data_IF_067551110575
#
_entry.id   IF_067551110575
#
_cell.length_a   1.000
_cell.length_b   1.000
_cell.length_c   1.000
_cell.angle_alpha   90.00
_cell.angle_beta   90.00
_cell.angle_gamma   90.00
#
_symmetry.space_group_name_H-M   'P 1'
#
loop_
_entity.id
_entity.type
_entity.pdbx_description
1 polymer ?
#
# COMPACT_ATOMS: atom_id res chain seq x y z
N UNK A 1 -7.70 -12.78 11.85
CA UNK A 1 -8.65 -11.76 11.31
C UNK A 1 -9.46 -11.87 11.00
N UNK A 2 -10.79 -11.06 11.42
CA UNK A 2 -12.24 -11.34 10.48
C UNK A 2 -12.47 -9.88 10.41
N UNK A 3 -12.61 -9.55 9.28
CA UNK A 3 -12.66 -7.67 8.53
C UNK A 3 -13.21 -7.90 7.49
N UNK A 4 -14.89 -7.18 7.31
CA UNK A 4 -15.68 -7.38 5.99
C UNK A 4 -14.82 -6.61 4.86
N UNK A 5 -14.84 -7.64 3.68
CA UNK A 5 -14.17 -6.82 2.57
C UNK A 5 -15.04 -5.26 2.33
N UNK A 6 -16.37 -5.49 2.10
CA UNK A 6 -17.20 -4.08 2.11
C UNK A 6 -18.06 -3.90 3.18
N UNK A 7 -18.63 -2.57 3.79
CA UNK A 7 -19.18 -2.64 4.80
C UNK A 7 -20.74 -2.67 4.85
N UNK A 8 -20.92 -2.80 3.16
CA UNK A 8 -22.27 -3.59 2.75
C UNK A 8 -22.99 -4.36 3.22
N UNK A 9 -21.76 -5.60 3.56
CA UNK A 9 -21.85 -6.95 4.48
C UNK A 9 -22.17 -7.05 5.64
N UNK A 10 -21.95 -5.64 6.41
CA UNK A 10 -22.05 -5.10 7.81
C UNK A 10 -23.92 -4.74 8.15
N UNK A 11 -24.73 -5.50 8.66
CA UNK A 11 -26.21 -4.77 8.92
C UNK A 11 -25.69 -4.40 10.92
N UNK A 12 -27.16 -3.73 11.28
CA UNK A 12 -26.45 -3.21 12.71
C UNK A 12 -28.60 -2.90 13.25
N UNK A 13 -28.32 -3.78 14.60
CA UNK A 13 -29.56 -4.39 14.90
C UNK A 13 -29.25 -3.34 16.16
N UNK A 14 -30.67 -3.23 17.04
CA UNK A 14 -30.83 -2.43 18.23
C UNK A 14 -31.36 -3.41 18.95
N UNK A 15 -31.65 -4.74 19.10
CA UNK A 15 -31.90 -5.63 19.88
C UNK A 15 -30.49 -7.07 19.28
N UNK A 16 -30.41 -7.75 20.97
CA UNK A 16 -29.37 -8.69 21.15
C UNK A 16 -30.92 -9.91 20.36
N UNK A 17 -32.23 -9.98 19.96
CA UNK A 17 -33.17 -10.38 19.64
C UNK A 17 -32.29 -11.55 18.91
N UNK A 18 -31.99 -12.39 18.89
CA UNK A 18 -31.87 -13.93 17.90
C UNK A 18 -32.98 -14.33 17.24
N UNK A 19 -33.84 -13.23 16.95
CA UNK A 19 -34.77 -14.04 16.20
C UNK A 19 -35.19 -13.99 14.91
N UNK A 20 -34.69 -15.72 14.39
CA UNK A 20 -34.42 -16.07 13.37
C UNK A 20 -35.80 -15.59 12.32
N UNK A 21 -36.72 -15.10 12.92
CA UNK A 21 -37.96 -14.59 12.26
C UNK A 21 -37.88 -13.39 11.36
N UNK A 22 -37.20 -12.66 11.87
CA UNK A 22 -36.81 -11.25 10.98
C UNK A 22 -35.86 -11.73 9.95
N UNK A 23 -36.41 -11.13 8.89
CA UNK A 23 -35.39 -10.93 7.26
C UNK A 23 -34.75 -9.98 7.55
N UNK A 24 -32.88 -10.68 6.71
CA UNK A 24 -31.82 -9.33 7.00
C UNK A 24 -31.90 -9.15 4.89
N UNK A 25 -31.10 -8.28 5.01
CA UNK A 25 -31.04 -7.76 3.67
C UNK A 25 -29.79 -8.70 2.81
N UNK A 26 -29.95 -9.05 2.10
CA UNK A 26 -28.98 -10.18 1.13
C UNK A 26 -27.71 -9.95 1.09
N UNK A 27 -27.26 -8.88 1.26
CA UNK A 27 -25.73 -8.55 1.25
C UNK A 27 -25.30 -9.04 3.01
N UNK A 28 -26.13 -9.34 4.25
CA UNK A 28 -25.76 -9.22 5.19
C UNK A 28 -25.25 -10.18 5.65
N UNK A 29 -23.68 -10.06 5.79
CA UNK A 29 -23.51 -11.34 6.12
C UNK A 29 -22.59 -11.73 7.45
N UNK A 30 -22.51 -10.48 8.24
CA UNK A 30 -22.29 -9.99 9.77
C UNK A 30 -23.49 -8.50 10.01
N UNK A 31 -23.58 -9.38 11.06
CA UNK A 31 -24.85 -8.56 12.43
C UNK A 31 -24.15 -7.65 13.77
N UNK A 32 -23.73 -6.70 13.75
CA UNK A 32 -23.91 -6.08 14.87
C UNK A 32 -24.88 -5.53 15.66
N UNK A 33 -24.92 -5.89 17.07
CA UNK A 33 -26.00 -5.96 17.70
C UNK A 33 -25.69 -4.95 18.48
N UNK A 34 -26.38 -3.85 19.10
CA UNK A 34 -26.04 -2.43 19.81
C UNK A 34 -27.15 -2.77 21.11
N UNK A 35 -27.22 -2.90 22.05
CA UNK A 35 -28.01 -2.65 22.90
C UNK A 35 -27.90 -1.48 24.35
N UNK A 36 -28.40 -0.84 24.11
CA UNK A 36 -28.56 0.52 25.08
C UNK A 36 -29.15 0.25 26.38
N UNK A 37 -28.25 -0.26 27.75
CA UNK A 37 -28.70 0.11 28.99
C UNK A 37 -29.71 1.09 29.06
N UNK A 38 -30.78 0.88 29.82
CA UNK A 38 -31.76 1.76 30.04
C UNK A 38 -31.35 2.58 31.80
N UNK A 39 -30.53 1.73 32.03
CA UNK A 39 -29.84 2.05 33.89
C UNK A 39 -29.00 3.02 33.43
N UNK A 40 -28.13 2.78 33.15
CA UNK A 40 -26.73 3.03 32.99
C UNK A 40 -26.13 3.52 31.22
N UNK A 41 -27.24 3.98 30.66
CA UNK A 41 -26.91 4.68 29.54
C UNK A 41 -25.59 4.22 28.45
N UNK A 42 -24.92 3.04 28.86
CA UNK A 42 -24.20 1.91 28.24
C UNK A 42 -24.43 1.46 27.44
N UNK A 43 -23.80 1.44 26.12
CA UNK A 43 -24.12 0.72 24.87
C UNK A 43 -23.32 -0.78 25.30
N UNK A 44 -23.63 -1.93 25.00
CA UNK A 44 -23.26 -3.35 25.27
C UNK A 44 -23.10 -3.47 22.97
N UNK A 45 -21.93 -4.35 22.71
CA UNK A 45 -21.82 -4.34 21.26
C UNK A 45 -22.21 -6.47 21.41
N UNK A 46 -22.42 -7.10 20.38
CA UNK A 46 -21.80 -8.20 20.04
C UNK A 46 -21.96 -8.42 18.46
N UNK A 47 -21.05 -8.84 18.04
CA UNK A 47 -20.66 -9.71 16.44
C UNK A 47 -21.45 -10.56 15.92
N UNK A 48 -21.78 -11.00 15.17
CA UNK A 48 -22.11 -12.49 14.82
C UNK A 48 -21.99 -12.60 12.88
N UNK A 49 -21.38 -13.72 12.86
CA UNK A 49 -21.93 -14.08 11.48
C UNK A 49 -23.47 -14.35 11.32
N UNK A 50 -23.86 -14.17 9.96
CA UNK A 50 -24.88 -14.51 9.90
C UNK A 50 -24.98 -15.66 8.58
N UNK A 51 -26.35 -17.20 8.72
CA UNK A 51 -26.30 -18.25 7.85
C UNK A 51 -27.67 -18.01 7.68
N UNK A 52 -27.76 -17.33 6.26
CA UNK A 52 -28.77 -16.92 5.67
C UNK A 52 -29.31 -18.22 4.36
N UNK A 53 -30.54 -17.93 4.21
CA UNK A 53 -31.43 -19.03 2.91
C UNK A 53 -32.82 -17.93 2.41
N UNK A 54 -32.57 -18.89 1.18
CA UNK A 54 -34.13 -17.55 0.32
C UNK A 54 -33.79 -16.71 -0.87
N UNK A 55 -34.57 -16.76 -1.61
CA UNK A 55 -34.31 -15.19 -2.65
C UNK A 55 -34.67 -14.44 -2.65
N UNK A 56 -34.54 -13.08 -3.28
CA UNK A 56 -34.64 -12.00 -3.05
C UNK A 56 -33.68 -11.20 -2.08
N UNK A 57 -34.42 -10.15 -2.10
CA UNK A 57 -33.71 -8.21 -0.90
C UNK A 57 -34.28 -8.98 -0.06
N UNK A 58 -34.35 -9.78 0.73
CA UNK A 58 -34.89 -9.89 2.29
C UNK A 58 -34.30 -11.45 2.46
N UNK A 59 -33.96 -11.97 2.96
CA UNK A 59 -33.59 -13.64 3.47
C UNK A 59 -34.09 -13.31 5.06
N UNK A 60 -33.91 -15.14 5.08
CA UNK A 60 -34.72 -15.25 6.17
C UNK A 60 -32.93 -15.77 7.64
N UNK A 61 -32.91 -15.69 8.21
CA UNK A 61 -32.12 -15.67 9.05
C UNK A 61 -31.99 -17.47 9.54
N UNK A 62 -31.27 -17.99 9.23
CA UNK A 62 -31.31 -19.63 9.42
C UNK A 62 -30.27 -19.71 11.31
N UNK A 63 -29.12 -19.33 11.31
CA UNK A 63 -28.09 -19.08 12.56
C UNK A 63 -27.33 -17.92 12.37
N UNK A 64 -27.40 -17.36 13.49
CA UNK A 64 -26.70 -16.42 14.36
C UNK A 64 -24.80 -17.00 14.91
N UNK A 65 -23.66 -16.80 14.27
CA UNK A 65 -22.89 -17.35 15.01
C UNK A 65 -22.34 -15.91 15.81
N UNK A 66 -21.52 -16.39 17.58
CA UNK A 66 -21.23 -15.07 17.60
C UNK A 66 -19.91 -15.00 17.51
N UNK A 67 -18.93 -13.78 17.03
CA UNK A 67 -17.72 -13.68 16.95
C UNK A 67 -17.23 -13.22 18.43
N UNK A 68 -17.90 -12.09 18.40
CA UNK A 68 -17.41 -11.55 20.39
C UNK A 68 -18.79 -10.64 20.49
N UNK A 69 -18.38 -10.45 21.86
CA UNK A 69 -19.65 -9.86 22.72
C UNK A 69 -19.45 -9.15 24.11
N UNK A 70 -19.59 -8.53 24.54
CA UNK A 70 -19.68 -7.86 25.77
C UNK A 70 -17.93 -6.94 25.64
N UNK A 71 -17.44 -7.21 26.87
CA UNK A 71 -16.18 -6.53 26.74
C UNK A 71 -15.00 -7.12 26.13
N UNK A 72 -15.25 -8.25 24.98
CA UNK A 72 -14.93 -8.16 23.79
C UNK A 72 -14.31 -7.40 22.72
N UNK A 73 -15.63 -6.29 23.11
CA UNK A 73 -16.02 -5.66 21.60
C UNK A 73 -15.75 -4.39 22.56
N UNK A 74 -15.86 -3.22 21.33
CA UNK A 74 -15.61 -1.97 21.90
C UNK A 74 -15.94 -0.95 20.50
N UNK A 75 -16.33 0.03 20.71
CA UNK A 75 -16.86 1.10 19.40
C UNK A 75 -16.00 2.05 19.71
N UNK A 76 -15.11 2.44 18.23
CA UNK A 76 -14.39 3.68 18.09
C UNK A 76 -14.96 4.38 18.16
N UNK A 77 -15.13 5.97 18.79
CA UNK A 77 -15.48 6.77 19.22
C UNK A 77 -15.62 8.23 17.87
N UNK A 78 -14.32 7.68 17.05
CA UNK A 78 -14.18 9.00 15.80
C UNK A 78 -14.83 8.51 14.32
N UNK A 79 -15.47 9.23 13.52
CA UNK A 79 -15.31 8.70 12.69
C UNK A 79 -14.00 8.70 11.51
N UNK A 80 -13.72 7.45 10.77
CA UNK A 80 -13.27 7.51 10.19
C UNK A 80 -13.39 7.19 9.02
N UNK A 81 -12.19 7.24 7.93
CA UNK A 81 -12.77 6.62 6.60
C UNK A 81 -12.69 5.36 6.48
N UNK A 82 -13.78 4.69 6.40
CA UNK A 82 -13.64 3.03 6.55
C UNK A 82 -13.91 2.56 5.36
N UNK A 83 -13.42 2.80 4.60
CA UNK A 83 -12.42 2.27 2.86
C UNK A 83 -11.20 2.20 2.84
N UNK A 84 -10.46 2.77 4.41
CA UNK A 84 -8.85 2.84 4.58
C UNK A 84 -9.14 1.28 5.48
N UNK A 85 -8.61 0.33 4.80
CA UNK A 85 -7.93 -0.67 5.51
C UNK A 85 -7.11 -0.83 6.33
N UNK A 86 -6.15 -0.53 5.54
CA UNK A 86 -4.52 -0.15 6.84
C UNK A 86 -5.09 0.36 8.15
N UNK A 87 -5.60 1.67 7.97
CA UNK A 87 -5.87 2.59 9.06
C UNK A 87 -6.44 1.46 10.12
N UNK A 88 -7.80 0.84 9.66
CA UNK A 88 -8.83 0.06 10.25
C UNK A 88 -8.27 -0.55 11.30
N UNK A 89 -7.10 -1.69 10.17
CA UNK A 89 -6.57 -2.67 11.21
C UNK A 89 -5.59 -2.43 11.70
N UNK A 90 -4.70 -1.13 11.65
CA UNK A 90 -3.54 -0.58 12.40
C UNK A 90 -4.23 0.29 13.42
N UNK A 91 -5.45 0.65 13.53
CA UNK A 91 -6.38 1.33 14.96
C UNK A 91 -6.83 0.34 15.41
N UNK A 92 -7.41 -0.64 15.04
CA UNK A 92 -7.77 -2.02 16.03
C UNK A 92 -6.64 -2.72 16.64
N UNK A 93 -5.65 -3.07 15.87
CA UNK A 93 -4.61 -3.14 16.60
C UNK A 93 -3.70 -2.84 18.02
N UNK A 94 -4.22 -1.39 18.02
CA UNK A 94 -3.74 -0.40 18.98
C UNK A 94 -4.99 -0.63 20.07
N UNK A 95 -6.08 -1.00 20.10
CA UNK A 95 -7.29 -1.25 20.71
C UNK A 95 -7.34 -2.05 21.45
N UNK A 96 -6.96 -3.17 20.77
CA UNK A 96 -7.30 -4.72 21.02
C UNK A 96 -6.22 -4.76 22.27
N UNK A 97 -6.29 -5.05 23.13
CA UNK A 97 -5.49 -5.38 24.70
C UNK A 97 -6.75 -5.98 25.63
N UNK A 98 -5.76 -6.18 26.58
CA UNK A 98 -6.48 -7.34 27.17
C UNK A 98 -7.39 -8.13 26.93
N UNK A 99 -8.96 -8.02 27.06
CA UNK A 99 -9.79 -9.08 26.99
C UNK A 99 -10.49 -8.20 25.10
N UNK A 100 -10.11 -7.01 25.01
CA UNK A 100 -10.61 -6.55 23.80
C UNK A 100 -9.90 -6.85 22.61
N UNK A 101 -10.62 -8.01 21.25
CA UNK A 101 -10.12 -8.71 20.08
C UNK A 101 -10.62 -8.35 19.02
N UNK A 102 -12.30 -7.31 19.73
CA UNK A 102 -12.99 -6.76 17.92
C UNK A 102 -13.05 -5.14 18.70
N UNK A 103 -13.32 -4.39 17.21
CA UNK A 103 -12.82 -3.17 17.00
C UNK A 103 -14.28 -2.83 16.40
N UNK A 104 -15.17 -2.14 16.38
CA UNK A 104 -16.28 -1.59 15.37
C UNK A 104 -16.20 -0.17 14.92
N UNK A 105 -16.23 0.19 13.92
CA UNK A 105 -15.75 1.39 12.91
C UNK A 105 -17.22 2.39 12.84
N UNK A 106 -17.56 3.23 12.89
CA UNK A 106 -18.50 4.13 12.03
C UNK A 106 -17.74 5.42 10.96
N UNK A 107 -18.21 4.96 9.76
CA UNK A 107 -17.41 6.06 8.77
C UNK A 107 -18.26 7.23 8.78
N UNK A 108 -18.01 7.99 7.88
CA UNK A 108 -18.46 9.69 7.76
C UNK A 108 -19.66 9.77 7.38
N UNK A 109 -20.16 8.45 6.59
CA UNK A 109 -21.03 8.64 5.61
C UNK A 109 -22.78 7.49 7.16
N UNK A 110 -21.83 7.04 8.07
CA UNK A 110 -22.74 6.51 9.12
C UNK A 110 -23.11 4.75 8.61
N UNK A 111 -22.13 4.87 7.84
CA UNK A 111 -22.21 3.33 7.24
C UNK A 111 -20.78 2.75 9.04
N UNK A 112 -21.45 1.42 9.55
CA UNK A 112 -20.72 0.60 10.04
C UNK A 112 -19.57 -0.44 9.24
N UNK A 113 -18.73 -1.07 9.95
CA UNK A 113 -17.80 -1.95 9.86
C UNK A 113 -16.98 -2.13 11.32
N UNK A 114 -16.33 -3.46 11.38
CA UNK A 114 -15.44 -3.85 12.44
C UNK A 114 -13.90 -4.79 11.62
N UNK A 115 -13.40 -4.82 12.70
CA UNK A 115 -11.94 -5.36 12.94
C UNK A 115 -11.85 -6.23 14.04
N UNK A 116 -11.97 -8.00 13.35
CA UNK A 116 -12.05 -8.53 14.78
C UNK A 116 -10.04 -9.60 14.46
N UNK A 117 -9.74 -9.82 15.48
CA UNK A 117 -8.35 -9.94 15.94
C UNK A 117 -7.30 -9.46 14.99
N UNK A 118 -7.11 -8.31 15.25
CA UNK A 118 -6.45 -7.47 13.79
C UNK A 118 -4.75 -8.31 13.50
N UNK A 119 -4.68 -8.51 12.53
CA UNK A 119 -3.52 -9.25 12.23
C UNK A 119 -2.33 -7.78 11.25
N UNK A 120 -1.59 -7.55 11.97
CA UNK A 120 -0.68 -6.70 10.75
C UNK A 120 0.06 -7.41 9.97
N UNK A 121 0.28 -8.28 9.96
CA UNK A 121 0.81 -9.43 8.95
C UNK A 121 0.39 -9.35 7.55
N UNK A 122 -1.07 -9.34 7.86
CA UNK A 122 -1.70 -9.53 6.24
C UNK A 122 -1.39 -7.83 5.68
N UNK A 123 -0.86 -6.74 6.67
CA UNK A 123 -1.27 -5.53 5.37
C UNK A 123 0.38 -5.94 4.69
N UNK A 124 -0.14 -5.73 3.12
CA UNK A 124 1.15 -5.49 2.27
C UNK A 124 1.97 -4.14 2.44
N UNK A 125 3.31 -4.77 2.56
CA UNK A 125 4.35 -3.54 2.68
C UNK A 125 4.87 -3.59 1.37
N UNK A 126 5.22 -1.84 0.70
CA UNK A 126 5.89 -1.96 -0.89
C UNK A 126 6.88 -0.79 -0.47
N UNK A 127 7.91 -1.21 -0.81
CA UNK A 127 8.85 -0.16 -0.71
C UNK A 127 9.20 0.88 -2.24
N UNK A 128 9.56 2.15 -1.75
CA UNK A 128 9.35 2.81 -3.04
C UNK A 128 10.70 3.44 -2.89
N UNK A 129 11.47 2.94 -4.12
CA UNK A 129 13.13 2.59 -4.71
C UNK A 129 13.02 3.54 -5.45
N UNK A 130 13.34 4.92 -4.93
CA UNK A 130 13.80 6.11 -5.47
C UNK A 130 15.61 6.26 -5.50
N UNK A 131 15.65 7.33 -6.06
CA UNK A 131 16.85 7.96 -6.30
C UNK A 131 17.16 9.62 -6.12
N UNK A 132 18.05 10.01 -4.91
CA UNK A 132 17.94 11.96 -5.24
C UNK A 132 19.07 12.48 -5.29
N UNK A 133 19.14 13.45 -5.61
CA UNK A 133 18.12 15.00 -5.52
C UNK A 133 17.21 14.47 -6.52
N UNK A 134 16.26 15.40 -6.41
CA UNK A 134 15.98 16.33 -5.56
C UNK A 134 15.22 15.73 -4.04
N UNK A 135 15.25 15.94 -3.46
CA UNK A 135 14.67 16.16 -1.77
C UNK A 135 12.94 16.68 -1.70
N UNK A 136 11.73 16.22 -1.46
CA UNK A 136 11.76 14.66 -1.56
C UNK A 136 11.83 14.02 -3.11
N UNK A 137 12.47 13.20 -3.43
CA UNK A 137 12.93 12.76 -4.46
C UNK A 137 11.08 12.46 -5.12
N UNK A 138 11.11 12.39 -6.65
CA UNK A 138 9.81 12.35 -7.11
C UNK A 138 8.44 11.70 -7.11
N UNK A 139 9.12 10.57 -6.75
CA UNK A 139 8.38 9.14 -6.84
C UNK A 139 7.76 8.84 -4.70
N UNK A 140 8.61 9.53 -4.54
CA UNK A 140 8.17 9.19 -2.95
C UNK A 140 7.35 10.17 -2.87
N UNK A 141 7.39 11.43 -3.64
CA UNK A 141 6.37 12.61 -3.06
C UNK A 141 4.88 12.06 -3.75
N UNK A 142 5.30 11.80 -5.21
CA UNK A 142 3.65 11.21 -5.53
C UNK A 142 3.09 9.80 -4.85
N UNK A 143 3.93 9.01 -4.62
CA UNK A 143 3.21 8.07 -3.63
C UNK A 143 2.49 8.19 -2.21
N UNK A 144 3.40 9.12 -1.62
CA UNK A 144 3.01 10.12 -0.63
C UNK A 144 1.65 11.00 -1.05
N UNK A 145 1.59 11.70 -1.58
CA UNK A 145 0.50 12.50 -1.73
C UNK A 145 -0.75 11.64 -2.46
N UNK A 146 -0.84 10.72 -3.06
CA UNK A 146 -2.02 9.49 -3.68
C UNK A 146 -2.38 8.39 -2.39
N UNK A 147 -0.94 8.48 -1.45
CA UNK A 147 -1.52 7.57 -0.01
C UNK A 147 -2.04 8.59 1.03
N UNK A 148 -1.92 9.63 1.22
CA UNK A 148 -2.56 11.18 2.00
C UNK A 148 -4.14 11.16 1.26
N UNK A 149 -4.41 10.91 -0.21
CA UNK A 149 -5.63 11.46 -0.76
C UNK A 149 -6.45 9.83 -0.43
N UNK A 150 -6.39 9.09 0.37
CA UNK A 150 -7.14 7.89 0.74
C UNK A 150 -7.05 6.39 -0.63
N UNK A 151 -6.62 7.07 -1.90
CA UNK A 151 -6.94 5.91 -3.61
C UNK A 151 -6.33 4.85 -3.19
N UNK A 152 -5.58 4.20 -1.83
CA UNK A 152 -5.34 3.00 -1.81
C UNK A 152 -5.76 2.26 -0.31
N UNK A 153 -6.63 2.96 0.25
CA UNK A 153 -7.33 2.23 1.02
C UNK A 153 -7.81 1.10 0.95
N UNK A 154 -8.40 0.69 -0.52
CA UNK A 154 -9.18 -0.56 -0.78
C UNK A 154 -7.75 -1.59 -0.36
N UNK A 155 -6.66 -1.33 -0.75
CA UNK A 155 -5.41 -1.80 -1.15
C UNK A 155 -5.02 -2.78 0.30
N UNK A 156 -4.80 -2.33 1.42
CA UNK A 156 -4.59 -2.57 2.67
C UNK A 156 -3.12 -3.06 2.35
N UNK A 157 -2.68 -1.60 1.69
CA UNK A 157 -0.90 -1.97 2.09
C UNK A 157 -0.18 -0.55 2.75
N UNK A 158 1.21 -0.94 3.13
CA UNK A 158 1.17 0.50 3.21
C UNK A 158 3.02 0.48 3.07
N UNK A 159 3.33 1.58 2.48
CA UNK A 159 4.80 2.22 2.32
C UNK A 159 5.92 2.65 2.60
N UNK A 160 6.91 1.69 2.48
CA UNK A 160 8.33 2.13 2.99
C UNK A 160 9.01 3.07 1.96
N UNK A 161 9.85 4.17 2.01
CA UNK A 161 10.95 4.50 1.15
C UNK A 161 12.60 4.09 1.86
N UNK A 162 12.79 3.63 0.24
CA UNK A 162 14.23 3.61 -0.13
C UNK A 162 14.95 4.58 -1.08
N UNK A 163 15.02 5.71 -0.44
CA UNK A 163 15.15 6.87 -1.14
C UNK A 163 16.98 6.85 -1.13
N UNK A 164 17.87 6.31 -2.62
CA UNK A 164 19.54 6.24 -2.40
C UNK A 164 19.76 7.94 -2.99
N UNK A 165 20.46 8.50 -1.78
CA UNK A 165 21.52 9.70 -2.22
C UNK A 165 22.69 9.62 -3.00
N UNK A 166 22.48 10.52 -4.10
CA UNK A 166 23.50 10.80 -5.35
C UNK A 166 24.69 11.29 -4.65
N UNK A 167 24.61 12.34 -3.41
CA UNK A 167 25.22 13.49 -3.02
C UNK A 167 26.54 13.21 -2.67
N UNK A 168 26.73 11.46 -1.85
CA UNK A 168 27.79 10.55 -2.11
C UNK A 168 28.62 10.38 -2.25
N UNK A 169 28.25 10.48 -4.02
CA UNK A 169 29.32 10.62 -5.13
C UNK A 169 29.97 11.71 -5.53
N UNK A 170 29.24 13.14 -5.20
CA UNK A 170 29.64 14.58 -5.64
C UNK A 170 31.21 14.51 -5.52
N UNK A 171 31.88 15.10 -6.25
CA UNK A 171 33.26 15.48 -6.38
C UNK A 171 33.27 15.89 -8.05
N UNK A 172 34.73 17.14 -8.08
CA UNK A 172 34.63 17.49 -9.31
C UNK A 172 35.43 16.60 -10.52
N UNK A 173 35.27 14.93 -10.44
CA UNK A 173 36.09 14.34 -11.70
C UNK A 173 34.41 13.74 -11.53
N UNK A 174 33.77 13.80 -11.12
CA UNK A 174 31.92 12.77 -11.32
C UNK A 174 31.49 13.95 -12.09
N UNK A 175 30.54 12.85 -13.10
CA UNK A 175 29.95 12.85 -13.85
C UNK A 175 28.55 12.78 -13.95
N UNK A 176 27.71 13.21 -13.46
CA UNK A 176 26.08 13.01 -13.71
C UNK A 176 25.09 12.93 -14.73
N UNK A 177 23.93 12.51 -14.75
CA UNK A 177 23.35 12.91 -15.95
C UNK A 177 22.72 14.04 -16.46
N UNK A 178 22.57 15.08 -15.76
CA UNK A 178 21.79 16.24 -15.74
C UNK A 178 22.10 17.16 -14.87
N UNK A 179 22.43 18.44 -15.06
CA UNK A 179 22.37 19.31 -14.59
C UNK A 179 21.35 19.91 -13.59
N UNK A 180 20.35 19.67 -13.91
CA UNK A 180 18.86 19.84 -12.70
C UNK A 180 18.62 19.54 -11.64
N UNK A 181 19.65 17.94 -11.44
CA UNK A 181 19.96 17.59 -10.05
C UNK A 181 20.25 18.61 -9.06
N UNK A 182 21.16 19.48 -9.84
CA UNK A 182 22.01 20.19 -8.61
C UNK A 182 23.21 19.68 -7.54
N UNK A 183 23.78 18.56 -8.20
CA UNK A 183 24.60 17.69 -7.87
C UNK A 183 25.83 18.61 -8.16
N UNK A 184 26.73 18.41 -6.93
CA UNK A 184 28.44 18.80 -7.31
C UNK A 184 29.38 17.93 -8.27
N UNK A 185 29.44 18.07 -9.37
CA UNK A 185 30.06 17.84 -10.10
C UNK A 185 30.01 17.90 -11.78
N UNK A 186 29.87 17.56 -12.49
CA UNK A 186 29.99 17.68 -14.32
C UNK A 186 29.35 16.89 -14.67
N UNK A 187 28.10 17.40 -15.39
CA UNK A 187 26.87 16.87 -16.45
C UNK A 187 26.62 16.52 -17.16
N UNK A 188 25.78 15.65 -18.07
CA UNK A 188 26.20 15.30 -19.27
C UNK A 188 25.18 15.58 -20.26
N UNK A 189 24.76 16.62 -19.75
CA UNK A 189 23.42 17.64 -20.63
C UNK A 189 24.82 18.66 -21.15
N UNK A 190 24.56 19.29 -20.25
CA UNK A 190 25.65 20.86 -20.02
C UNK A 190 27.17 21.20 -20.56
N UNK A 191 27.77 19.92 -19.69
CA UNK A 191 29.26 19.95 -20.13
C UNK A 191 30.29 19.17 -20.81
N UNK A 192 31.30 19.55 -21.26
CA UNK A 192 32.59 18.86 -21.88
C UNK A 192 33.32 18.71 -21.77
N UNK A 193 33.84 17.32 -21.72
CA UNK A 193 35.02 16.96 -20.98
C UNK A 193 36.31 16.69 -21.86
N UNK A 194 37.45 16.51 -21.18
CA UNK A 194 38.68 16.81 -22.05
C UNK A 194 39.13 15.66 -21.08
N UNK A 195 39.30 15.32 -20.39
CA UNK A 195 39.93 14.70 -19.12
C UNK A 195 39.94 13.18 -19.53
N UNK A 196 40.75 12.08 -18.82
CA UNK A 196 40.57 10.63 -18.56
C UNK A 196 40.11 10.81 -17.35
N UNK A 197 39.93 9.28 -16.57
CA UNK A 197 39.33 9.21 -15.27
C UNK A 197 38.51 9.74 -14.43
N UNK A 198 37.47 10.10 -15.30
CA UNK A 198 35.89 11.01 -15.21
C UNK A 198 35.25 9.61 -14.44
N UNK A 199 34.48 9.30 -12.98
CA UNK A 199 33.50 8.96 -12.29
C UNK A 199 31.91 8.98 -12.79
N UNK A 200 31.49 8.19 -13.95
CA UNK A 200 30.09 9.08 -14.21
C UNK A 200 29.23 8.01 -13.44
N UNK A 201 28.52 8.68 -12.35
CA UNK A 201 27.15 7.97 -11.59
C UNK A 201 26.24 8.08 -12.32
N UNK A 202 25.28 7.28 -13.07
CA UNK A 202 24.14 7.12 -14.07
C UNK A 202 23.44 5.55 -14.53
N UNK A 203 22.36 5.71 -14.94
CA UNK A 203 21.63 4.38 -15.99
C UNK A 203 22.43 4.36 -16.83
N UNK A 204 21.68 2.74 -17.62
CA UNK A 204 22.59 2.69 -18.42
C UNK A 204 22.47 3.29 -19.89
N UNK A 205 21.69 4.27 -19.50
CA UNK A 205 20.81 5.35 -21.17
C UNK A 205 22.19 6.70 -20.40
N UNK A 206 22.53 6.96 -19.36
CA UNK A 206 24.14 7.63 -19.06
C UNK A 206 24.87 7.59 -19.87
N UNK A 207 25.36 6.34 -19.24
CA UNK A 207 26.63 5.20 -19.77
C UNK A 207 26.77 5.16 -21.54
N UNK A 208 25.64 5.22 -22.33
CA UNK A 208 25.37 5.35 -24.20
C UNK A 208 25.88 6.49 -24.05
N UNK A 209 25.00 7.23 -23.89
CA UNK A 209 25.41 9.18 -23.95
C UNK A 209 26.62 9.45 -23.51
N UNK A 210 27.62 8.96 -22.45
CA UNK A 210 28.61 9.35 -22.43
C UNK A 210 29.37 9.19 -23.28
N UNK A 211 29.44 7.52 -23.68
CA UNK A 211 30.14 6.87 -24.51
C UNK A 211 29.99 7.61 -26.32
N UNK A 212 28.63 7.60 -26.64
CA UNK A 212 28.63 9.03 -28.03
C UNK A 212 29.28 10.03 -27.84
N UNK A 213 29.25 10.69 -26.31
CA UNK A 213 29.36 11.96 -26.65
C UNK A 213 31.31 12.41 -26.57
N UNK A 214 31.62 11.46 -25.76
CA UNK A 214 33.27 11.13 -25.44
C UNK A 214 33.75 9.73 -26.03
N UNK A 215 34.10 9.37 -27.19
CA UNK A 215 34.05 8.11 -27.33
C UNK A 215 35.58 7.15 -27.35
N UNK A 216 36.63 8.82 -27.23
CA UNK A 216 38.23 8.27 -26.87
C UNK A 216 38.27 8.62 -25.07
N UNK A 217 37.12 8.85 -23.99
CA UNK A 217 37.65 9.20 -22.81
C UNK A 217 36.96 7.74 -21.83
N UNK A 218 38.27 7.76 -21.37
CA UNK A 218 38.01 6.49 -19.89
C UNK A 218 36.96 6.74 -18.89
N UNK A 219 36.53 6.27 -18.11
CA UNK A 219 35.95 6.51 -17.08
C UNK A 219 35.43 5.00 -16.24
N UNK A 220 35.22 5.70 -15.31
CA UNK A 220 34.77 4.88 -14.09
C UNK A 220 32.92 5.04 -13.89
N UNK A 221 32.64 3.47 -13.65
CA UNK A 221 31.40 3.45 -13.45
C UNK A 221 30.24 3.17 -12.59
N UNK A 222 29.64 4.03 -11.60
CA UNK A 222 28.96 3.55 -10.95
C UNK A 222 26.95 3.65 -11.35
N UNK A 223 27.02 2.44 -11.85
CA UNK A 223 25.50 2.23 -12.03
C UNK A 223 24.26 2.55 -11.04
N UNK A 224 23.73 3.17 -11.60
CA UNK A 224 22.13 3.19 -10.30
C UNK A 224 21.02 2.42 -11.14
N UNK A 225 21.00 2.24 -12.36
CA UNK A 225 19.71 1.40 -12.77
C UNK A 225 19.62 0.19 -11.83
N UNK A 226 18.08 0.30 -11.88
CA UNK A 226 17.59 -0.77 -10.79
C UNK A 226 17.67 -1.98 -11.01
N UNK A 227 17.50 -2.28 -12.34
CA UNK A 227 17.68 -3.51 -12.87
C UNK A 227 18.92 -4.48 -13.03
N UNK A 228 20.20 -3.58 -12.63
CA UNK A 228 21.60 -3.60 -12.93
C UNK A 228 22.70 -3.35 -12.14
N UNK A 229 22.44 -2.53 -10.96
CA UNK A 229 22.81 -1.79 -10.50
C UNK A 229 22.83 -3.00 -8.81
N UNK A 230 24.24 -2.99 -7.78
CA UNK A 230 24.02 -3.54 -6.62
C UNK A 230 23.73 -2.06 -5.62
N UNK A 231 23.37 -0.79 -6.52
CA UNK A 231 23.72 0.54 -5.30
C UNK A 231 21.96 0.37 -5.40
N UNK A 232 21.57 0.28 -6.28
CA UNK A 232 19.89 0.50 -6.28
C UNK A 232 19.25 -1.11 -6.37
N UNK A 233 19.34 -1.24 -5.10
CA UNK A 233 18.54 -3.20 -4.89
C UNK A 233 17.28 -3.10 -4.24
N UNK A 234 15.77 -3.29 -4.79
CA UNK A 234 15.15 -3.60 -3.97
C UNK A 234 15.00 -4.83 -2.40
N UNK A 235 14.55 -3.96 -1.17
CA UNK A 235 14.63 -5.49 -0.44
C UNK A 235 12.86 -6.11 -0.04
N UNK A 236 12.13 -5.82 -0.90
CA UNK A 236 11.00 -6.49 -0.71
C UNK A 236 10.21 -6.04 -1.97
N UNK A 237 8.67 -6.26 -2.05
CA UNK A 237 8.36 -5.89 -3.08
C UNK A 237 8.39 -4.27 -3.48
N UNK A 238 8.10 -3.91 -4.41
CA UNK A 238 8.66 -2.46 -4.56
C UNK A 238 7.82 -1.84 -6.18
N UNK A 239 8.36 -0.71 -5.67
CA UNK A 239 7.92 0.43 -7.17
C UNK A 239 9.16 1.53 -7.48
N UNK A 240 9.92 1.57 -8.71
CA UNK A 240 10.50 2.56 -9.01
C UNK A 240 10.62 3.36 -10.79
N UNK A 241 11.33 3.80 -10.97
CA UNK A 241 11.42 4.91 -11.66
C UNK A 241 12.35 4.17 -13.11
N UNK A 242 11.81 4.30 -14.27
CA UNK A 242 12.54 3.98 -15.54
C UNK A 242 12.30 4.77 -16.52
N UNK A 243 13.56 5.42 -16.92
CA UNK A 243 13.79 6.64 -18.49
C UNK A 243 12.97 5.72 -19.94
N UNK A 244 13.39 4.31 -19.88
CA UNK A 244 12.76 3.14 -20.64
C UNK A 244 11.91 2.79 -20.98
N UNK A 245 10.23 3.21 -21.84
CA UNK A 245 9.08 2.93 -21.39
C UNK A 245 8.60 1.62 -21.72
N UNK A 246 9.71 0.58 -22.11
CA UNK A 246 9.81 -0.68 -22.59
C UNK A 246 9.96 -1.42 -20.95
N UNK A 247 10.59 -1.00 -20.27
CA UNK A 247 10.76 -1.52 -18.87
C UNK A 247 9.77 -0.95 -18.10
N UNK A 248 8.41 -0.70 -18.24
CA UNK A 248 7.69 -0.14 -17.17
C UNK A 248 6.81 -1.25 -17.25
N UNK A 249 6.04 -1.24 -16.03
CA UNK A 249 4.97 -2.45 -15.81
C UNK A 249 5.39 -3.47 -14.53
N UNK A 250 4.86 -4.48 -14.54
CA UNK A 250 5.18 -5.48 -13.61
C UNK A 250 6.33 -5.92 -13.77
N UNK A 251 7.27 -6.63 -12.89
CA UNK A 251 8.53 -6.14 -13.15
C UNK A 251 9.31 -7.51 -11.96
N UNK A 252 10.26 -8.13 -12.10
CA UNK A 252 11.03 -8.45 -10.66
C UNK A 252 12.35 -8.69 -11.14
N UNK A 253 12.83 -7.96 -10.04
CA UNK A 253 14.32 -7.49 -10.01
C UNK A 253 14.98 -8.19 -8.87
N UNK A 254 15.84 -8.32 -8.94
CA UNK A 254 17.02 -8.95 -7.75
C UNK A 254 16.08 -10.06 -6.47
N UNK A 255 15.30 -10.80 -7.49
CA UNK A 255 13.82 -11.69 -6.60
C UNK A 255 13.15 -10.98 -6.09
N UNK A 256 12.73 -9.73 -6.23
CA UNK A 256 11.55 -9.10 -5.81
C UNK A 256 10.78 -8.80 -6.84
N UNK A 257 9.26 -9.25 -6.59
CA UNK A 257 8.57 -8.83 -7.37
C UNK A 257 8.10 -7.63 -6.95
N UNK A 258 8.01 -6.68 -8.30
CA UNK A 258 7.94 -5.06 -8.08
C UNK A 258 7.10 -4.24 -9.50
N UNK A 259 7.11 -3.15 -9.43
CA UNK A 259 6.45 -2.57 -10.80
C UNK A 259 7.30 -1.28 -11.13
N UNK A 260 7.62 -1.28 -12.22
CA UNK A 260 8.36 0.00 -12.76
C UNK A 260 7.22 1.34 -13.71
N UNK A 261 7.30 2.50 -13.65
CA UNK A 261 6.89 3.44 -13.64
C UNK A 261 7.48 4.01 -14.83
N UNK A 262 7.69 5.23 -15.60
CA UNK A 262 8.43 5.97 -16.97
C UNK A 262 8.39 6.88 -15.54
N UNK A 263 9.66 7.62 -15.94
CA UNK A 263 9.96 8.90 -15.24
C UNK A 263 8.66 9.40 -16.20
N UNK A 264 8.11 9.61 -16.85
CA UNK A 264 7.25 10.80 -17.61
C UNK A 264 5.83 10.56 -17.42
N UNK A 265 5.58 9.57 -16.40
CA UNK A 265 4.60 9.23 -15.55
C UNK A 265 3.65 9.86 -15.09
N UNK A 266 2.33 10.07 -15.01
CA UNK A 266 1.16 11.00 -14.47
C UNK A 266 0.70 10.00 -13.05
N UNK A 267 0.33 10.94 -11.96
CA UNK A 267 0.11 10.55 -10.39
C UNK A 267 -1.66 9.39 -10.93
N UNK A 268 -2.02 9.41 -11.94
CA UNK A 268 -3.21 8.15 -12.37
C UNK A 268 -2.35 6.82 -12.89
N UNK A 269 -0.93 7.02 -13.52
CA UNK A 269 -0.29 6.07 -14.14
C UNK A 269 -0.08 5.63 -13.01
N UNK A 270 0.61 6.07 -11.95
CA UNK A 270 1.36 5.66 -10.77
C UNK A 270 0.50 4.99 -9.87
N UNK A 271 -0.52 5.25 -9.59
CA UNK A 271 -1.77 4.48 -8.73
C UNK A 271 -2.31 3.21 -9.52
N UNK A 272 -2.33 3.45 -10.68
CA UNK A 272 -2.98 2.12 -11.86
C UNK A 272 -1.37 0.96 -11.51
N UNK A 273 -0.39 1.73 -11.91
CA UNK A 273 0.89 0.59 -11.43
C UNK A 273 0.36 0.03 -10.22
N UNK A 274 0.63 0.65 -8.97
CA UNK A 274 0.04 -0.14 -7.53
C UNK A 274 -0.49 -1.23 -7.68
N UNK A 275 -2.06 -0.68 -8.04
CA UNK A 275 -3.09 -1.31 -8.01
C UNK A 275 -2.77 -2.41 -9.02
N UNK A 276 -2.10 -2.62 -9.84
CA UNK A 276 -1.95 -4.04 -10.83
C UNK A 276 -0.85 -4.34 -10.09
N UNK A 277 0.33 -4.23 -9.36
CA UNK A 277 1.77 -4.70 -8.86
C UNK A 277 0.64 -5.32 -7.36
N UNK A 278 -0.06 -4.79 -6.03
CA UNK A 278 -1.19 -5.27 -5.45
C UNK A 278 -1.40 -6.14 -6.00
N UNK A 279 -2.47 -6.50 -6.39
CA UNK A 279 -3.04 -7.10 -7.21
C UNK A 279 -2.75 -8.82 -7.82
N UNK A 280 -1.65 -8.45 -8.45
CA UNK A 280 -0.80 -9.58 -8.98
C UNK A 280 -0.11 -10.82 -7.19
N UNK A 281 0.68 -9.60 -6.21
CA UNK A 281 1.18 -9.70 -5.66
C UNK A 281 0.20 -10.76 -4.54
N UNK A 282 -1.31 -10.46 -4.61
CA UNK A 282 -2.16 -11.44 -4.08
C UNK A 282 -2.82 -12.44 -4.85
N UNK A 283 -2.31 -12.59 -6.33
CA UNK A 283 -3.18 -13.76 -6.82
C UNK A 283 -1.82 -14.62 -6.57
N UNK A 284 -0.47 -14.58 -6.83
CA UNK A 284 0.34 -15.18 -6.52
C UNK A 284 0.50 -16.33 -5.22
N UNK A 285 0.15 -15.09 -4.11
CA UNK A 285 -0.20 -15.43 -2.76
C UNK A 285 -0.79 -16.93 -2.30
N UNK A 286 -2.34 -16.68 -3.13
CA UNK A 286 -3.49 -17.50 -3.11
C UNK A 286 -3.31 -18.16 -3.79
N UNK A 287 -2.53 -18.84 -4.69
CA UNK A 287 -2.11 -19.69 -5.34
C UNK A 287 -0.96 -20.73 -4.85
N UNK A 288 -0.36 -20.09 -3.80
CA UNK A 288 1.01 -20.61 -2.87
C UNK A 288 -0.01 -21.25 -1.77
N UNK A 289 -1.03 -21.07 -1.79
CA UNK A 289 -2.12 -21.64 -0.39
C UNK A 289 -2.56 -22.74 -1.02
N UNK A 290 -3.25 -23.08 -1.72
CA UNK A 290 -3.43 -23.69 -2.77
C UNK A 290 -2.86 -25.20 -3.57
N UNK A 291 -1.64 -24.85 -3.21
CA UNK A 291 -0.60 -26.08 -3.36
C UNK A 291 -1.08 -27.09 -2.25
N UNK A 292 -0.94 -28.86 -2.32
CA UNK A 292 -1.34 -29.32 -1.54
C UNK A 292 0.15 -29.37 -0.96
#
# INVERSE_FOLDING_TARGET
MIFPEEYKHVGVTKSFCSDTEKPIYFLTNYLIAEKENPQTGSSEYAVYNVKKSGEGLLRKVEALEAIASGKEVVKYDRDLNIKDRTLLIETAKKLCTGKVNTVIFTGVDRHVTFVHDPDLSSILELEILDVAPPHPSWLSLVVRRLEASGIFGDLQVRFTEKVIDLRRFEGKNTVFPCSASGLEGKCLDSDVLTENGHLLVGCEISKTLFEMRFPELEYSFVNICPFKSEVVVPSKPFITRCCRSENSGLVKISGFDGAVVHWGASEYQVAETIRKLVSSLRQTSENLNIQP
#
